data_IF_413060919564
#
_entry.id   IF_413060919564
#
_cell.length_a   1.000
_cell.length_b   1.000
_cell.length_c   1.000
_cell.angle_alpha   90.00
_cell.angle_beta   90.00
_cell.angle_gamma   90.00
#
_symmetry.space_group_name_H-M   'P 1'
#
loop_
_entity.id
_entity.type
_entity.pdbx_description
1 polymer ?
#
# COMPACT_ATOMS: atom_id res chain seq x y z
N UNK A 1 4.41 -0.67 -7.78
CA UNK A 1 5.27 -2.06 -6.77
C UNK A 1 7.04 -2.05 -7.66
N UNK A 2 7.95 -2.69 -7.16
CA UNK A 2 9.21 -2.98 -7.78
C UNK A 2 10.02 -3.94 -6.54
N UNK A 3 10.71 -4.79 -6.90
CA UNK A 3 11.24 -5.94 -6.05
C UNK A 3 12.53 -5.13 -5.46
N UNK A 4 13.41 -4.40 -6.24
CA UNK A 4 14.28 -3.52 -6.06
C UNK A 4 14.22 -2.31 -5.25
N UNK A 5 14.84 -2.39 -4.07
CA UNK A 5 14.96 -1.11 -3.00
C UNK A 5 15.76 0.06 -3.83
N UNK A 6 15.12 1.29 -3.65
CA UNK A 6 16.07 2.77 -3.73
C UNK A 6 15.53 2.77 -5.24
N UNK A 7 14.18 2.74 -6.19
CA UNK A 7 14.22 2.89 -7.38
C UNK A 7 12.57 3.95 -7.24
N UNK A 8 12.97 4.37 -6.40
CA UNK A 8 11.87 5.76 -6.48
C UNK A 8 10.26 5.43 -6.13
N UNK A 9 10.09 4.00 -5.60
CA UNK A 9 8.23 3.91 -5.46
C UNK A 9 8.05 4.76 -4.65
N UNK A 10 8.59 5.00 -3.39
CA UNK A 10 7.48 5.74 -2.17
C UNK A 10 7.69 7.50 -2.89
N UNK A 11 9.00 7.61 -3.23
CA UNK A 11 9.06 9.19 -3.55
C UNK A 11 8.41 9.60 -5.25
N UNK A 12 7.34 8.02 -5.62
CA UNK A 12 6.46 8.31 -7.02
C UNK A 12 5.35 8.24 -6.56
N UNK A 13 4.65 7.73 -5.34
CA UNK A 13 3.52 7.53 -4.55
C UNK A 13 3.47 8.79 -3.81
N UNK A 14 4.11 9.20 -3.11
CA UNK A 14 3.89 10.56 -2.26
C UNK A 14 3.65 11.67 -3.53
N UNK A 15 4.50 11.94 -4.44
CA UNK A 15 4.69 12.66 -5.45
C UNK A 15 3.41 12.93 -6.57
N UNK A 16 3.04 11.57 -6.73
CA UNK A 16 1.68 11.42 -7.41
C UNK A 16 0.80 11.51 -6.59
N UNK A 17 0.37 11.34 -5.35
CA UNK A 17 -0.86 11.70 -4.20
C UNK A 17 -1.18 12.85 -3.97
N UNK A 18 0.21 13.57 -3.95
CA UNK A 18 -0.05 15.50 -3.75
C UNK A 18 -0.08 16.15 -4.94
N UNK A 19 0.27 15.51 -5.69
CA UNK A 19 -0.06 16.01 -7.02
C UNK A 19 -1.23 16.30 -7.65
N UNK A 20 -2.34 14.78 -7.31
CA UNK A 20 -3.27 14.62 -7.46
C UNK A 20 -4.46 15.67 -6.48
N UNK A 21 -3.82 15.77 -4.95
CA UNK A 21 -4.91 16.28 -4.11
C UNK A 21 -4.76 18.00 -4.86
N UNK A 22 -3.27 18.47 -4.93
CA UNK A 22 -3.40 20.01 -5.88
C UNK A 22 -4.33 20.08 -6.68
N UNK A 23 -4.59 19.32 -7.40
CA UNK A 23 -5.62 19.13 -8.33
C UNK A 23 -6.91 19.32 -8.46
N UNK A 24 -7.03 18.97 -7.01
CA UNK A 24 -8.41 18.98 -6.21
C UNK A 24 -8.91 17.86 -6.35
N UNK A 25 -8.44 16.74 -6.83
CA UNK A 25 -8.81 15.05 -5.89
C UNK A 25 -8.47 15.02 -4.91
N UNK A 26 -9.58 14.11 -4.57
CA UNK A 26 -9.77 13.30 -3.34
C UNK A 26 -8.33 12.47 -2.96
N UNK A 27 -7.56 11.84 -2.03
CA UNK A 27 -6.66 10.64 -2.42
C UNK A 27 -6.40 10.10 -1.39
N UNK A 28 -6.51 9.05 -1.13
CA UNK A 28 -6.00 8.07 -0.17
C UNK A 28 -4.65 7.78 -0.17
N UNK A 29 -3.26 7.69 0.55
CA UNK A 29 -2.53 6.95 -0.01
C UNK A 29 -2.26 6.30 1.46
N UNK A 30 -1.90 4.78 1.06
CA UNK A 30 -1.74 3.72 1.85
C UNK A 30 -0.14 2.92 1.63
N UNK A 31 0.72 3.13 3.07
CA UNK A 31 2.03 3.04 3.58
C UNK A 31 1.71 1.06 4.08
N UNK A 32 1.93 0.10 2.29
CA UNK A 32 2.12 -0.72 2.77
C UNK A 32 3.78 -1.53 3.04
N UNK A 33 4.39 -0.51 3.41
CA UNK A 33 5.49 -0.97 3.53
C UNK A 33 5.63 -0.96 5.13
N UNK A 34 6.24 -2.26 5.76
CA UNK A 34 6.70 -1.87 7.37
C UNK A 34 7.59 -1.42 7.65
N UNK A 35 8.72 -0.89 6.69
CA UNK A 35 9.75 0.39 6.57
C UNK A 35 8.95 1.64 7.11
N UNK A 36 7.76 2.39 7.00
CA UNK A 36 7.15 3.29 7.05
C UNK A 36 7.58 4.11 6.26
N UNK A 37 8.57 3.97 5.25
CA UNK A 37 8.61 4.89 4.52
C UNK A 37 8.02 6.35 3.78
N UNK A 38 6.79 6.02 3.24
CA UNK A 38 5.86 7.06 3.11
C UNK A 38 5.10 7.83 4.41
N UNK A 39 5.29 6.99 5.42
CA UNK A 39 4.66 7.28 6.68
C UNK A 39 5.00 8.10 7.18
N UNK A 40 6.57 8.06 7.38
CA UNK A 40 7.34 9.22 8.01
C UNK A 40 7.41 10.17 7.05
N UNK A 41 7.68 10.33 5.53
CA UNK A 41 7.74 11.31 4.67
C UNK A 41 6.80 11.99 4.32
N UNK A 42 5.50 11.69 5.06
CA UNK A 42 4.59 12.69 5.34
C UNK A 42 4.47 13.27 6.57
N UNK A 43 5.84 13.60 7.35
CA UNK A 43 5.53 13.62 8.79
C UNK A 43 4.99 13.32 9.65
N UNK A 44 4.31 11.84 9.44
CA UNK A 44 4.01 11.00 10.54
C UNK A 44 4.61 10.18 11.37
N UNK A 45 4.62 9.62 12.63
CA UNK A 45 5.50 9.36 13.28
C UNK A 45 4.67 7.99 13.82
N UNK A 46 4.92 6.74 13.52
CA UNK A 46 3.63 5.72 13.92
C UNK A 46 3.73 5.56 15.09
N UNK A 47 5.15 6.09 16.19
CA UNK A 47 4.83 5.73 17.86
C UNK A 47 4.11 6.65 18.39
N UNK A 48 3.55 7.67 17.82
CA UNK A 48 2.31 8.79 18.47
C UNK A 48 1.00 8.18 18.20
N UNK A 49 0.75 7.18 17.37
CA UNK A 49 0.06 6.31 17.51
C UNK A 49 -0.68 4.97 16.88
N UNK A 50 -0.26 4.23 17.55
CA UNK A 50 0.72 2.74 17.28
C UNK A 50 -0.55 1.57 17.26
N UNK A 51 -2.04 2.09 16.97
CA UNK A 51 -3.47 1.30 17.11
C UNK A 51 -4.25 1.40 16.47
N UNK A 52 -3.50 2.57 15.59
CA UNK A 52 -4.62 2.94 13.82
C UNK A 52 -3.32 2.84 12.25
N UNK A 53 -3.01 1.84 12.38
CA UNK A 53 -2.10 1.78 10.96
C UNK A 53 -2.64 0.56 10.70
N UNK A 54 -2.29 0.65 8.95
CA UNK A 54 -2.64 -0.51 8.15
C UNK A 54 -2.80 -2.25 8.73
N UNK A 55 -1.09 -2.27 9.90
CA UNK A 55 -1.52 -3.35 10.10
C UNK A 55 -2.54 -4.07 11.41
N UNK A 56 -3.25 -2.88 12.16
CA UNK A 56 -4.72 -3.35 12.82
C UNK A 56 -5.63 -3.61 12.01
N UNK A 57 -5.59 -2.91 10.37
CA UNK A 57 -6.76 -3.07 9.42
C UNK A 57 -6.64 -4.44 9.47
N UNK A 58 -5.33 -4.88 8.79
CA UNK A 58 -5.05 -5.94 8.31
C UNK A 58 -5.48 -7.42 9.14
N UNK A 59 -4.92 -7.11 10.11
CA UNK A 59 -5.44 -8.36 11.35
C UNK A 59 -7.48 -8.29 11.80
N UNK A 60 -7.78 -7.01 11.42
CA UNK A 60 -9.19 -7.16 11.90
C UNK A 60 -9.56 -6.71 12.99
N UNK A 61 -8.76 -5.55 13.62
CA UNK A 61 -8.71 -5.35 14.88
C UNK A 61 -9.49 -4.12 14.93
N UNK A 62 -9.06 -2.71 14.08
CA UNK A 62 -10.00 -1.61 13.83
C UNK A 62 -10.40 -1.54 12.17
N UNK A 63 -11.82 -1.39 12.15
CA UNK A 63 -12.09 -0.44 10.50
C UNK A 63 -11.27 0.41 9.92
N UNK A 64 -11.14 0.16 8.31
CA UNK A 64 -10.21 1.18 7.98
C UNK A 64 -10.51 2.64 7.63
N UNK A 65 -11.96 2.97 8.17
CA UNK A 65 -11.88 4.42 8.64
C UNK A 65 -11.65 4.87 9.93
N UNK A 66 -10.95 4.09 10.37
CA UNK A 66 -10.45 4.30 11.80
C UNK A 66 -8.99 4.06 11.53
N UNK A 67 -8.27 4.32 10.93
CA UNK A 67 -6.83 4.01 10.36
C UNK A 67 -6.82 5.66 9.48
N UNK A 68 -8.18 5.98 8.96
CA UNK A 68 -7.54 7.51 7.94
C UNK A 68 -6.77 8.25 8.89
N UNK A 69 -5.92 9.25 8.30
CA UNK A 69 -5.18 10.27 8.98
C UNK A 69 -5.53 11.12 8.01
N UNK A 70 -5.55 12.74 8.60
CA UNK A 70 -5.65 14.14 7.91
C UNK A 70 -3.98 14.16 7.37
N UNK A 71 -3.49 14.30 6.10
CA UNK A 71 -2.03 14.90 6.03
C UNK A 71 -1.96 16.33 5.85
N UNK A 72 -1.09 16.75 5.52
CA UNK A 72 -1.05 18.61 5.85
C UNK A 72 -1.05 19.02 4.28
N UNK A 73 -1.22 18.03 3.10
CA UNK A 73 -2.20 18.78 1.76
C UNK A 73 -3.42 18.44 1.89
N UNK A 74 -4.30 18.92 1.52
CA UNK A 74 -6.01 19.49 2.37
C UNK A 74 -6.64 18.24 1.74
N UNK A 75 -6.79 17.59 0.63
CA UNK A 75 -7.68 16.88 0.10
C UNK A 75 -6.77 15.25 -0.24
N UNK A 76 -6.18 15.10 0.88
CA UNK A 76 -4.93 13.42 1.13
C UNK A 76 -5.21 12.97 2.17
N UNK A 77 -5.74 12.01 1.93
CA UNK A 77 -5.27 11.29 3.55
C UNK A 77 -4.55 9.93 3.54
N UNK A 78 -3.93 9.72 4.84
CA UNK A 78 -3.46 8.49 4.41
C UNK A 78 -3.36 7.43 5.58
N UNK A 79 -3.40 6.13 5.42
CA UNK A 79 -3.10 4.93 6.16
C UNK A 79 -1.88 5.02 6.38
N UNK A 80 -1.12 5.08 7.44
CA UNK A 80 0.06 4.79 8.54
C UNK A 80 0.68 3.34 8.32
N UNK A 81 1.91 3.09 7.87
CA UNK A 81 2.32 1.58 7.84
C UNK A 81 3.45 1.32 9.46
N UNK A 82 3.72 0.43 10.20
CA UNK A 82 4.28 0.26 11.19
C UNK A 82 5.09 -1.21 11.00
N UNK A 83 5.90 -1.06 11.64
CA UNK A 83 6.99 -2.75 11.74
C UNK A 83 6.33 -3.60 12.43
N UNK A 84 5.19 -3.32 12.55
CA UNK A 84 4.28 -4.42 12.90
C UNK A 84 3.66 -5.30 11.96
N UNK A 85 3.89 -4.58 10.97
CA UNK A 85 2.91 -4.87 9.46
C UNK A 85 3.75 -6.40 9.07
N UNK A 86 5.07 -6.61 9.85
CA UNK A 86 5.58 -7.93 9.55
C UNK A 86 4.65 -8.89 9.94
N UNK A 87 4.02 -8.48 11.21
CA UNK A 87 3.51 -9.75 11.82
C UNK A 87 2.00 -10.37 11.37
N UNK A 88 1.56 -9.11 10.59
CA UNK A 88 0.45 -9.43 9.82
C UNK A 88 0.07 -10.53 8.66
N UNK A 89 1.33 -10.76 8.53
CA UNK A 89 2.03 -12.11 7.25
C UNK A 89 1.55 -13.18 8.25
N UNK A 90 1.87 -13.40 9.38
CA UNK A 90 1.67 -14.49 10.24
C UNK A 90 0.21 -14.56 10.46
N UNK A 91 -0.26 -13.66 10.99
CA UNK A 91 -1.74 -13.65 11.48
C UNK A 91 -2.84 -14.11 10.93
N UNK A 92 -2.44 -13.26 9.55
CA UNK A 92 -3.17 -14.00 8.23
C UNK A 92 -3.36 -14.95 7.67
N UNK A 93 -2.32 -15.87 8.06
CA UNK A 93 -2.22 -17.23 7.55
C UNK A 93 -3.31 -18.43 7.41
N UNK A 94 -4.26 -18.01 8.85
CA UNK A 94 -5.12 -19.10 9.10
C UNK A 94 -6.79 -18.77 8.27
N UNK A 95 -6.35 -17.25 7.68
CA UNK A 95 -7.65 -16.83 6.94
C UNK A 95 -7.52 -17.33 5.72
N UNK A 96 -8.93 -17.80 5.42
CA UNK A 96 -9.12 -18.69 4.05
C UNK A 96 -9.12 -17.47 3.00
N UNK A 97 -9.78 -15.86 3.45
CA UNK A 97 -9.48 -15.04 2.43
C UNK A 97 -8.12 -14.06 1.93
N UNK A 98 -6.84 -14.45 2.93
CA UNK A 98 -5.73 -13.61 3.42
C UNK A 98 -5.73 -13.09 2.24
N UNK A 99 -5.88 -13.22 1.01
CA UNK A 99 -5.34 -12.39 0.03
C UNK A 99 -6.32 -11.39 -0.54
N UNK A 100 -7.53 -11.08 -0.24
CA UNK A 100 -8.03 -10.56 -0.32
C UNK A 100 -8.64 -9.45 0.68
N UNK A 101 -8.05 -9.67 1.66
CA UNK A 101 -8.01 -8.83 3.34
C UNK A 101 -8.49 -7.15 2.87
N UNK A 102 -7.19 -6.45 2.02
CA UNK A 102 -7.22 -5.10 1.78
C UNK A 102 -8.23 -4.83 0.90
N UNK A 103 -8.53 -5.38 0.04
CA UNK A 103 -9.77 -5.36 -1.39
C UNK A 103 -10.72 -5.12 -0.22
N UNK A 104 -11.47 -6.34 0.36
CA UNK A 104 -12.26 -5.93 0.91
C UNK A 104 -12.80 -4.97 2.34
N UNK A 105 -11.52 -4.35 2.75
CA UNK A 105 -11.69 -3.27 3.60
C UNK A 105 -11.73 -2.09 2.90
N UNK A 106 -11.20 -1.54 1.75
CA UNK A 106 -11.37 -0.65 0.84
C UNK A 106 -12.53 -0.91 -0.16
N UNK A 107 -13.21 -1.66 -0.04
CA UNK A 107 -14.17 -1.47 -0.61
C UNK A 107 -15.95 -0.84 -0.08
N UNK A 108 -15.21 -0.60 1.39
CA UNK A 108 -15.99 0.54 2.08
C UNK A 108 -16.02 1.77 2.28
N UNK A 109 -14.56 2.14 1.38
CA UNK A 109 -14.29 3.34 1.58
C UNK A 109 -13.98 4.17 0.16
N UNK A 110 -14.12 3.11 -0.95
CA UNK A 110 -13.50 3.25 -2.02
C UNK A 110 -14.44 4.64 -3.07
N UNK A 111 -15.60 4.52 -3.05
CA UNK A 111 -16.47 5.48 -3.07
C UNK A 111 -16.22 7.21 -3.01
N UNK A 112 -15.53 6.86 -1.64
CA UNK A 112 -15.00 8.38 -0.93
C UNK A 112 -13.77 9.37 -1.67
N UNK A 113 -13.11 8.66 -2.24
CA UNK A 113 -11.91 9.01 -3.38
C UNK A 113 -11.97 8.72 -4.72
N UNK A 114 -11.36 9.85 -5.05
CA UNK A 114 -10.90 9.95 -6.73
C UNK A 114 -9.59 9.02 -7.13
N UNK A 115 -8.98 9.00 -6.31
CA UNK A 115 -7.58 8.12 -6.27
C UNK A 115 -7.32 7.09 -4.76
N UNK A 116 -7.29 5.85 -4.93
CA UNK A 116 -6.35 5.22 -3.94
C UNK A 116 -4.79 4.92 -4.21
N UNK A 117 -3.77 5.33 -3.54
CA UNK A 117 -2.64 4.88 -3.92
C UNK A 117 -1.41 4.09 -2.86
N UNK A 118 -1.42 3.11 -3.36
CA UNK A 118 -1.08 2.09 -2.05
C UNK A 118 0.83 1.46 -2.32
N UNK A 119 1.62 2.37 -1.95
CA UNK A 119 3.00 2.01 -1.95
C UNK A 119 3.16 0.78 -1.19
N UNK A 120 3.79 -0.13 -2.01
CA UNK A 120 4.41 -1.42 -1.83
C UNK A 120 5.90 -1.75 -1.19
N UNK A 121 5.93 -2.45 -0.46
CA UNK A 121 7.13 -3.20 0.15
C UNK A 121 7.98 -3.41 -1.18
N UNK A 122 9.05 -3.85 -1.41
CA UNK A 122 9.62 -4.16 -2.33
C UNK A 122 9.90 -6.39 -2.22
N UNK A 123 9.40 -6.34 -1.28
CA UNK A 123 8.86 -8.21 -0.52
C UNK A 123 8.07 -9.00 -1.90
N UNK A 124 7.60 -9.79 -1.70
CA UNK A 124 6.51 -10.42 -2.83
C UNK A 124 5.48 -11.36 -1.87
N UNK A 125 5.65 -10.44 -0.47
CA UNK A 125 5.23 -11.66 0.97
C UNK A 125 3.18 -11.02 0.77
N UNK A 126 2.59 -11.56 1.58
CA UNK A 126 1.35 -11.63 1.36
C UNK A 126 0.77 -10.78 1.31
N UNK A 127 1.42 -8.96 2.20
CA UNK A 127 1.50 -7.59 2.26
C UNK A 127 0.95 -7.02 0.65
N UNK A 128 1.77 -7.40 -0.05
CA UNK A 128 2.26 -7.23 -1.44
C UNK A 128 0.82 -7.96 -2.35
N UNK A 129 0.62 -9.26 -2.22
CA UNK A 129 -0.28 -9.88 -2.66
C UNK A 129 -1.69 -9.14 -2.59
N UNK A 130 -2.03 -8.92 -1.14
CA UNK A 130 -3.18 -7.72 -0.98
C UNK A 130 -3.20 -6.57 -1.53
N UNK A 131 -1.99 -5.60 -1.88
CA UNK A 131 -2.18 -4.37 -2.52
C UNK A 131 -2.31 -4.47 -4.09
N UNK A 132 -2.16 -5.65 -4.67
CA UNK A 132 -2.60 -5.93 -5.93
C UNK A 132 -3.47 -6.49 -6.20
N UNK A 133 -4.18 -7.55 -5.15
CA UNK A 133 -5.68 -7.98 -5.27
C UNK A 133 -6.56 -6.86 -5.66
N UNK A 134 -6.34 -5.69 -4.76
CA UNK A 134 -7.03 -4.52 -3.76
C UNK A 134 -6.64 -3.35 -5.23
N UNK A 135 -5.83 -3.83 -6.08
CA UNK A 135 -5.51 -2.57 -6.97
C UNK A 135 -6.30 -2.78 -8.10
N UNK A 136 -6.74 -1.73 -9.08
CA UNK A 136 -7.09 -1.71 -10.63
C UNK A 136 -6.06 -1.05 -11.36
N UNK A 137 -5.23 -1.08 -11.32
CA UNK A 137 -3.87 -1.08 -11.91
C UNK A 137 -2.03 -1.07 -10.96
N UNK A 138 -1.39 -1.15 -12.00
CA UNK A 138 -0.11 -1.03 -10.77
C UNK A 138 0.89 -0.41 -11.83
N UNK A 139 1.11 0.62 -11.39
CA UNK A 139 2.98 1.67 -11.70
C UNK A 139 4.05 1.19 -11.05
N UNK A 140 4.82 0.70 -12.26
CA UNK A 140 5.98 0.43 -11.86
C UNK A 140 7.55 0.72 -12.14
N UNK A 141 7.80 1.79 -11.31
CA UNK A 141 9.34 2.92 -11.51
C UNK A 141 10.31 1.97 -11.76
N UNK A 142 10.78 1.81 -12.52
CA UNK A 142 12.03 1.08 -13.59
C UNK A 142 13.26 1.91 -13.42
N UNK A 143 14.65 1.87 -12.99
CA UNK A 143 15.65 2.57 -13.27
C UNK A 143 16.02 2.28 -14.22
N UNK A 144 17.00 2.47 -15.72
CA UNK A 144 17.10 2.19 -17.14
C UNK A 144 19.07 1.63 -16.66
N UNK A 145 18.61 0.43 -15.47
CA UNK A 145 19.62 -0.03 -15.31
C UNK A 145 19.75 -2.33 -15.60
N UNK A 146 20.75 -2.68 -15.71
CA UNK A 146 20.84 -3.48 -16.21
C UNK A 146 20.18 -4.85 -15.62
N UNK A 147 20.18 -4.62 -13.95
CA UNK A 147 19.80 -5.50 -13.25
C UNK A 147 18.32 -5.59 -12.85
N UNK A 148 17.63 -4.16 -13.47
CA UNK A 148 16.51 -4.39 -13.35
C UNK A 148 15.19 -5.37 -13.60
N UNK A 149 15.85 -5.26 -15.40
CA UNK A 149 14.73 -6.82 -16.34
C UNK A 149 14.66 -7.62 -14.99
N UNK A 150 15.32 -8.07 -14.38
CA UNK A 150 15.46 -9.79 -13.79
C UNK A 150 14.37 -9.18 -12.49
N UNK A 151 14.30 -8.50 -11.56
CA UNK A 151 12.92 -7.95 -10.78
C UNK A 151 11.56 -7.97 -11.30
N UNK A 152 12.19 -6.98 -12.09
CA UNK A 152 10.50 -6.71 -12.81
C UNK A 152 9.87 -8.36 -13.48
N UNK A 153 10.72 -8.99 -14.11
CA UNK A 153 10.37 -10.32 -15.06
C UNK A 153 9.59 -10.99 -13.22
N UNK A 154 10.03 -11.17 -12.04
CA UNK A 154 9.46 -11.58 -11.44
C UNK A 154 8.43 -11.34 -10.70
N UNK A 155 8.10 -9.81 -10.67
CA UNK A 155 6.81 -8.85 -10.42
C UNK A 155 5.98 -9.63 -12.02
N UNK A 156 6.29 -9.33 -12.59
CA UNK A 156 4.91 -9.60 -13.81
C UNK A 156 4.31 -10.84 -13.55
N UNK A 157 5.58 -11.80 -13.30
CA UNK A 157 4.70 -13.30 -13.08
C UNK A 157 3.76 -13.46 -11.64
N UNK A 158 4.04 -12.70 -10.55
CA UNK A 158 3.09 -12.48 -9.40
C UNK A 158 1.91 -11.52 -9.97
N UNK A 159 2.15 -10.80 -10.87
CA UNK A 159 0.99 -10.00 -11.47
C UNK A 159 0.19 -10.51 -12.14
N UNK A 160 0.57 -11.42 -12.80
CA UNK A 160 -0.26 -12.55 -13.71
C UNK A 160 -0.71 -13.56 -12.58
N UNK A 161 -0.23 -14.02 -11.75
CA UNK A 161 -0.70 -15.47 -10.80
C UNK A 161 -1.96 -14.41 -10.06
N UNK A 162 -1.92 -13.23 -9.12
CA UNK A 162 -3.09 -12.72 -9.01
C UNK A 162 -3.89 -12.14 -10.10
N UNK A 163 -4.04 -11.98 -11.30
CA UNK A 163 -4.62 -12.23 -12.53
C UNK A 163 -5.50 -12.91 -12.41
N UNK A 164 -5.01 -14.10 -12.56
CA UNK A 164 -5.51 -15.46 -12.73
C UNK A 164 -6.03 -16.18 -11.72
N UNK A 165 -5.78 -15.92 -10.49
CA UNK A 165 -6.83 -16.56 -9.21
C UNK A 165 -8.12 -15.60 -9.33
N UNK A 166 -9.17 -15.76 -8.01
CA UNK A 166 -10.25 -15.51 -7.74
C UNK A 166 -10.32 -13.77 -8.07
N UNK A 167 -10.76 -13.37 -8.78
CA UNK A 167 -10.95 -11.93 -9.12
C UNK A 167 -12.49 -11.92 -8.84
#
# INVERSE_FOLDING_TARGET
>A
ANQKGGVGKTTTAINLAASLAVLEKKVLIIDADPQANTTSGLNFSPEDDQKRTLYEVMIGKIDIRDALIQTEIGLMHMIPSHINLVGAEIEMLEDGNRESILKNALATIRDDYDYIIIDCSPSLGLITVNSLTAADSVMIPVQPEFFALEGLGKLLQTIRLVQGGPN
#
